data_IF_744055187317
#
_entry.id   IF_744055187317
#
_cell.length_a   1.000
_cell.length_b   1.000
_cell.length_c   1.000
_cell.angle_alpha   90.00
_cell.angle_beta   90.00
_cell.angle_gamma   90.00
#
_symmetry.space_group_name_H-M   'P 1'
#
loop_
_entity.id
_entity.type
_entity.pdbx_description
1 polymer ?
#
# COMPACT_ATOMS: atom_id res chain seq x y z
N UNK A 1 -15.79 -8.15 44.86
CA UNK A 1 -15.22 -9.31 43.55
C UNK A 1 -15.28 -8.07 42.45
N UNK A 2 -13.46 -7.79 42.15
CA UNK A 2 -13.28 -7.35 41.46
C UNK A 2 -13.29 -7.27 40.22
N UNK A 3 -14.17 -6.11 39.47
CA UNK A 3 -14.55 -6.06 38.39
C UNK A 3 -12.95 -5.38 37.22
N UNK A 4 -12.72 -6.59 36.72
CA UNK A 4 -11.78 -6.42 35.64
C UNK A 4 -11.66 -4.92 34.55
N UNK A 5 -11.43 -3.82 34.46
CA UNK A 5 -12.22 -2.80 33.68
C UNK A 5 -11.10 -3.42 32.56
N UNK A 6 -11.10 -4.13 31.10
CA UNK A 6 -10.28 -4.02 30.24
C UNK A 6 -10.40 -2.98 29.30
N UNK A 7 -9.58 -2.33 28.57
CA UNK A 7 -9.67 -0.99 27.98
C UNK A 7 -9.72 -1.20 26.38
N UNK A 8 -10.57 -0.82 26.26
CA UNK A 8 -10.86 -0.28 24.84
C UNK A 8 -10.12 0.93 24.14
N UNK A 9 -9.25 1.13 23.64
CA UNK A 9 -8.53 2.05 23.22
C UNK A 9 -8.97 1.44 21.42
N UNK A 10 -9.76 2.51 20.92
CA UNK A 10 -10.37 1.68 19.44
C UNK A 10 -10.95 3.08 18.76
N UNK A 11 -9.72 3.62 18.53
CA UNK A 11 -9.89 5.13 17.82
C UNK A 11 -8.30 4.79 17.27
N UNK A 12 -8.38 3.61 16.64
CA UNK A 12 -7.15 3.46 15.01
C UNK A 12 -8.07 4.15 14.05
N UNK A 13 -6.81 5.27 13.22
CA UNK A 13 -6.57 6.44 12.23
C UNK A 13 -7.01 5.65 11.13
N UNK A 14 -8.47 5.30 11.39
CA UNK A 14 -9.39 5.03 9.72
C UNK A 14 -9.64 6.87 9.53
N UNK A 15 -9.09 7.42 8.17
CA UNK A 15 -9.58 8.41 7.33
C UNK A 15 -10.54 8.72 7.94
N UNK A 16 -11.07 9.94 9.11
CA UNK A 16 -12.10 10.30 8.91
C UNK A 16 -13.45 10.29 7.85
N UNK A 17 -13.89 8.66 8.11
CA UNK A 17 -15.27 9.38 6.94
C UNK A 17 -15.66 10.50 6.71
N UNK A 18 -15.44 11.23 5.95
CA UNK A 18 -15.77 12.75 5.11
C UNK A 18 -17.30 12.28 5.31
N UNK A 19 -18.49 11.65 6.25
CA UNK A 19 -19.87 11.99 6.10
C UNK A 19 -20.02 13.36 5.90
N UNK A 20 -19.84 13.46 4.39
CA UNK A 20 -20.72 15.01 4.34
C UNK A 20 -22.23 14.49 4.07
N UNK A 21 -22.95 15.13 5.28
CA UNK A 21 -23.93 14.64 5.88
C UNK A 21 -24.48 16.32 4.74
N UNK A 22 -25.03 15.97 3.50
CA UNK A 22 -25.42 17.19 2.69
C UNK A 22 -26.96 17.20 3.53
N UNK A 23 -27.06 17.81 4.64
CA UNK A 23 -28.17 19.12 5.52
C UNK A 23 -28.23 19.66 4.02
N UNK A 24 -29.43 19.44 3.09
CA UNK A 24 -30.12 21.00 2.68
C UNK A 24 -30.50 22.02 3.56
N UNK A 25 -29.41 23.14 3.01
CA UNK A 25 -30.08 24.47 3.39
C UNK A 25 -29.75 24.95 5.32
N UNK A 26 -28.95 25.64 5.52
CA UNK A 26 -28.64 26.96 6.42
C UNK A 26 -27.44 27.49 6.17
N UNK A 27 -27.16 28.21 5.42
CA UNK A 27 -25.93 29.57 5.45
C UNK A 27 -24.51 29.01 5.06
N UNK A 28 -24.40 30.23 3.48
CA UNK A 28 -23.24 29.58 3.05
C UNK A 28 -21.77 29.63 4.26
N UNK A 29 -22.00 30.97 5.06
CA UNK A 29 -21.21 30.96 5.94
C UNK A 29 -20.70 30.09 7.14
N UNK A 30 -22.01 29.15 7.15
CA UNK A 30 -21.52 28.04 8.57
C UNK A 30 -20.86 26.79 7.46
N UNK A 31 -20.98 26.66 6.54
CA UNK A 31 -20.27 25.88 5.57
C UNK A 31 -19.06 26.22 5.32
N UNK A 32 -18.25 27.25 5.28
CA UNK A 32 -17.16 27.99 5.19
C UNK A 32 -16.19 28.01 7.00
N UNK A 33 -17.12 28.35 7.68
CA UNK A 33 -16.67 27.69 9.34
C UNK A 33 -16.36 26.86 9.27
N UNK A 34 -17.67 25.36 9.16
CA UNK A 34 -16.96 24.11 9.35
C UNK A 34 -16.08 23.31 8.73
N UNK A 35 -15.59 24.39 7.34
CA UNK A 35 -14.45 23.93 6.88
C UNK A 35 -13.49 24.19 6.94
N UNK A 36 -13.26 25.61 7.84
CA UNK A 36 -12.00 25.69 8.26
C UNK A 36 -11.72 25.50 9.41
N UNK A 37 -13.39 24.72 10.53
CA UNK A 37 -12.60 24.31 11.62
C UNK A 37 -12.13 22.72 11.49
N UNK A 38 -12.92 21.78 10.48
CA UNK A 38 -12.11 20.38 10.17
C UNK A 38 -11.18 20.34 9.69
N UNK A 39 -10.66 21.62 8.59
CA UNK A 39 -9.24 21.60 8.18
C UNK A 39 -8.14 21.88 9.04
N UNK A 40 -8.25 22.63 10.28
CA UNK A 40 -7.54 22.73 11.61
C UNK A 40 -7.55 21.87 12.20
N UNK A 41 -8.44 20.85 12.54
CA UNK A 41 -8.63 20.06 13.72
C UNK A 41 -7.75 18.36 12.84
N UNK A 42 -8.26 19.03 11.15
CA UNK A 42 -7.58 17.78 10.93
C UNK A 42 -5.92 17.92 10.95
N UNK A 43 -5.44 19.05 10.25
CA UNK A 43 -4.22 19.79 10.52
C UNK A 43 -3.34 19.17 11.69
N UNK A 44 -3.95 19.75 13.13
CA UNK A 44 -3.62 19.50 14.60
C UNK A 44 -3.83 17.83 14.75
N UNK A 45 -4.49 16.86 14.29
CA UNK A 45 -4.23 15.56 14.36
C UNK A 45 -3.46 14.90 13.72
N UNK A 46 -3.08 15.38 12.15
CA UNK A 46 -1.96 14.90 11.44
C UNK A 46 -0.29 15.10 11.01
N UNK A 47 -0.67 16.19 11.77
CA UNK A 47 1.06 16.78 11.89
C UNK A 47 1.74 16.40 12.88
N UNK A 48 3.10 15.88 12.85
CA UNK A 48 3.91 15.62 13.57
C UNK A 48 4.79 16.30 13.73
N UNK A 49 5.90 16.46 15.18
CA UNK A 49 6.96 17.83 15.47
C UNK A 49 8.23 16.67 14.57
N UNK A 50 9.31 17.49 15.04
CA UNK A 50 10.67 17.13 14.62
C UNK A 50 10.50 15.63 15.04
N UNK A 51 9.87 15.56 15.93
CA UNK A 51 10.57 14.42 17.07
C UNK A 51 9.79 13.02 16.68
N UNK A 52 8.44 13.63 15.92
CA UNK A 52 7.20 12.71 15.51
C UNK A 52 6.16 12.26 15.91
N UNK A 53 6.12 13.12 17.13
CA UNK A 53 5.17 13.48 17.96
C UNK A 53 4.21 14.27 17.91
N UNK A 54 2.71 14.19 18.51
CA UNK A 54 1.80 14.97 18.52
C UNK A 54 1.36 15.13 19.90
N UNK A 55 0.85 16.33 20.49
CA UNK A 55 0.64 16.13 21.67
C UNK A 55 -1.11 16.23 21.61
N UNK A 56 -1.86 16.29 21.22
CA UNK A 56 -2.83 15.96 20.78
C UNK A 56 -3.95 14.22 21.09
N UNK A 57 -2.29 13.44 20.12
CA UNK A 57 -3.30 11.91 19.98
C UNK A 57 -3.18 11.63 21.90
N UNK A 58 -2.54 12.29 22.55
CA UNK A 58 -2.80 11.40 24.21
C UNK A 58 -4.39 12.09 23.84
N UNK A 59 -4.89 12.91 23.38
CA UNK A 59 -6.62 13.26 24.23
C UNK A 59 -7.21 12.64 23.46
N UNK A 60 -6.88 11.77 22.24
CA UNK A 60 -7.51 10.82 21.42
C UNK A 60 -7.54 9.66 21.51
N UNK A 61 -6.53 9.43 22.68
CA UNK A 61 -6.27 7.53 23.22
C UNK A 61 -5.22 7.11 21.86
N UNK A 62 -4.98 8.09 20.85
CA UNK A 62 -4.34 7.46 19.84
C UNK A 62 -2.93 7.34 20.12
N UNK A 63 -2.22 6.34 19.93
CA UNK A 63 -0.74 5.81 20.28
C UNK A 63 0.00 6.39 19.72
N UNK A 64 0.19 6.54 18.08
CA UNK A 64 1.22 7.03 17.32
C UNK A 64 1.58 5.84 16.50
N UNK A 65 2.84 5.59 16.28
CA UNK A 65 3.94 4.59 15.66
C UNK A 65 3.56 3.61 16.91
N UNK A 66 3.22 2.36 16.87
CA UNK A 66 3.50 1.33 17.82
C UNK A 66 4.45 1.32 18.56
N UNK A 67 4.57 1.05 20.01
CA UNK A 67 5.77 1.28 20.94
C UNK A 67 6.69 -0.05 20.97
N UNK A 68 5.88 -0.91 20.90
CA UNK A 68 5.75 -2.26 21.14
C UNK A 68 7.23 -3.00 19.79
N UNK A 69 6.41 -2.66 18.78
CA UNK A 69 6.87 -2.78 17.16
C UNK A 69 8.35 -2.41 17.21
N UNK A 70 8.73 -1.22 17.53
CA UNK A 70 9.81 -1.05 17.37
C UNK A 70 10.68 -1.51 18.32
N UNK A 71 10.64 -1.61 20.01
CA UNK A 71 11.12 -2.12 20.13
C UNK A 71 11.81 -4.25 19.98
N UNK A 72 10.68 -4.61 19.82
CA UNK A 72 11.05 -5.94 19.01
C UNK A 72 11.78 -5.81 17.07
N UNK A 73 12.12 -4.89 16.46
CA UNK A 73 12.60 -5.05 15.73
C UNK A 73 14.28 -4.66 16.14
N UNK A 74 14.06 -3.35 17.00
CA UNK A 74 15.85 -3.97 17.39
C UNK A 74 16.52 -4.83 17.98
N UNK A 75 15.71 -5.89 18.47
CA UNK A 75 16.16 -7.04 18.88
C UNK A 75 16.05 -8.35 18.29
N UNK A 76 15.53 -7.97 16.29
CA UNK A 76 15.21 -8.80 15.46
C UNK A 76 16.63 -9.07 15.21
N UNK A 77 17.41 -10.50 15.49
CA UNK A 77 18.39 -10.90 14.63
C UNK A 77 18.28 -11.56 13.14
N UNK A 78 17.27 -11.72 12.84
CA UNK A 78 16.69 -12.36 11.46
C UNK A 78 16.87 -11.07 10.21
N UNK A 79 17.78 -10.87 9.19
CA UNK A 79 18.09 -9.83 8.73
C UNK A 79 16.62 -10.02 7.53
N UNK A 80 15.98 -11.05 7.38
CA UNK A 80 15.16 -11.25 6.46
C UNK A 80 13.55 -10.27 7.06
N UNK A 81 13.34 -10.33 8.69
CA UNK A 81 12.49 -9.66 9.19
C UNK A 81 12.97 -8.86 9.20
N UNK A 82 13.94 -7.86 9.45
CA UNK A 82 14.49 -6.65 9.37
C UNK A 82 14.37 -5.85 8.11
N UNK A 83 14.95 -6.05 7.12
CA UNK A 83 15.02 -5.43 5.97
C UNK A 83 14.18 -6.18 5.40
N UNK A 84 13.56 -7.16 4.94
CA UNK A 84 12.39 -7.75 3.95
C UNK A 84 12.86 -8.51 3.15
N UNK A 85 12.14 -8.99 2.80
CA UNK A 85 12.03 -10.41 1.33
C UNK A 85 12.99 -10.44 0.36
N UNK A 86 12.89 -8.62 0.17
CA UNK A 86 13.61 -7.94 -1.23
C UNK A 86 14.86 -7.98 -0.93
N UNK A 87 15.11 -7.42 -0.04
CA UNK A 87 16.61 -6.75 0.40
C UNK A 87 17.52 -6.70 -0.48
N UNK A 88 17.83 -8.03 -0.67
CA UNK A 88 18.81 -8.76 -1.66
C UNK A 88 18.81 -8.43 -2.86
N UNK A 89 17.56 -7.86 -3.39
CA UNK A 89 17.25 -7.55 -5.01
C UNK A 89 17.20 -6.15 -4.98
N UNK A 90 17.39 -5.12 -4.03
CA UNK A 90 17.46 -4.14 -3.88
C UNK A 90 18.40 -3.12 -4.71
N UNK A 91 17.72 -2.57 -5.99
CA UNK A 91 19.71 -1.79 -6.03
C UNK A 91 19.11 -0.51 -6.20
N UNK A 92 19.67 0.64 -5.52
CA UNK A 92 19.39 2.38 -5.52
C UNK A 92 20.78 2.31 -6.71
N UNK A 93 19.71 3.45 -7.56
CA UNK A 93 20.00 3.99 -8.65
C UNK A 93 21.33 5.51 -8.64
N UNK A 94 20.99 5.93 -6.59
CA UNK A 94 21.65 7.46 -6.72
C UNK A 94 23.36 6.37 -5.75
N UNK A 95 23.57 5.54 -6.01
CA UNK A 95 24.70 4.90 -5.80
C UNK A 95 25.53 4.81 -7.06
N UNK A 96 27.30 5.07 -6.67
CA UNK A 96 28.12 5.15 -7.98
C UNK A 96 27.93 3.70 -8.60
N UNK A 97 28.32 4.01 -10.02
CA UNK A 97 27.79 2.73 -10.94
C UNK A 97 29.00 1.64 -10.54
N UNK A 98 29.71 1.47 -10.03
CA UNK A 98 30.84 0.10 -9.94
C UNK A 98 30.04 -0.32 -8.38
N UNK A 99 29.10 0.16 -8.05
CA UNK A 99 28.60 -0.51 -6.72
C UNK A 99 27.24 -0.90 -6.87
N UNK A 100 26.58 -0.37 -8.36
CA UNK A 100 25.25 -0.90 -8.87
C UNK A 100 25.82 -2.18 -9.48
N UNK A 101 26.53 -1.88 -10.86
CA UNK A 101 27.33 -3.20 -11.71
C UNK A 101 27.22 -4.15 -10.93
N UNK A 102 28.17 -4.28 -9.60
CA UNK A 102 28.36 -5.35 -8.81
C UNK A 102 26.99 -5.79 -8.30
N UNK A 103 26.19 -5.25 -7.81
CA UNK A 103 24.84 -5.27 -7.05
C UNK A 103 23.79 -6.42 -8.17
N UNK A 104 24.14 -5.47 -9.30
CA UNK A 104 23.29 -6.49 -10.86
C UNK A 104 24.07 -7.79 -11.26
N UNK A 105 24.77 -7.86 -11.24
CA UNK A 105 26.03 -8.99 -11.06
C UNK A 105 25.76 -9.85 -10.36
N UNK A 106 25.80 -9.95 -9.56
CA UNK A 106 25.12 -10.86 -8.35
C UNK A 106 23.84 -11.47 -8.34
N UNK A 107 23.02 -10.49 -8.87
CA UNK A 107 21.66 -11.44 -9.45
C UNK A 107 21.75 -11.88 -10.95
N UNK A 108 22.70 -12.15 -11.30
CA UNK A 108 23.44 -12.78 -12.71
C UNK A 108 22.79 -12.21 -13.63
N UNK A 109 22.72 -10.46 -14.21
CA UNK A 109 22.28 -9.45 -15.24
C UNK A 109 23.55 -9.62 -15.66
N UNK A 110 23.69 -9.60 -16.41
CA UNK A 110 25.02 -9.33 -17.75
C UNK A 110 24.95 -7.49 -17.83
N UNK A 111 26.09 -6.97 -17.85
CA UNK A 111 25.91 -5.46 -17.71
C UNK A 111 27.19 -5.16 -18.56
N UNK A 112 27.23 -3.98 -19.57
CA UNK A 112 28.03 -3.58 -20.31
C UNK A 112 27.98 -2.23 -19.78
N UNK A 113 29.07 -1.35 -19.68
CA UNK A 113 29.46 0.19 -19.55
C UNK A 113 29.89 0.69 -20.77
N UNK A 114 29.65 1.43 -21.45
CA UNK A 114 29.97 1.96 -22.77
C UNK A 114 30.99 2.64 -22.03
N UNK A 115 32.14 2.71 -22.80
CA UNK A 115 33.04 3.95 -22.97
C UNK A 115 33.28 4.75 -24.15
N UNK A 116 32.90 5.72 -24.08
CA UNK A 116 32.59 7.28 -24.57
C UNK A 116 34.14 7.94 -24.91
N UNK A 117 34.87 7.73 -26.30
CA UNK A 117 35.59 8.86 -26.06
C UNK A 117 35.16 10.17 -25.45
N UNK A 118 36.54 10.65 -24.85
CA UNK A 118 36.42 11.84 -24.49
C UNK A 118 36.11 13.53 -25.12
N UNK A 119 36.75 12.67 -26.33
CA UNK A 119 36.72 13.98 -27.22
C UNK A 119 35.47 14.53 -28.13
N UNK A 120 34.25 13.43 -27.62
CA UNK A 120 33.08 13.90 -28.18
C UNK A 120 31.95 14.57 -26.90
N UNK A 121 31.60 15.96 -27.59
CA UNK A 121 30.57 16.31 -26.32
C UNK A 121 29.38 15.02 -26.18
N UNK A 122 29.07 14.88 -24.47
CA UNK A 122 28.50 13.53 -24.16
C UNK A 122 27.55 13.56 -24.48
N UNK A 123 26.97 13.00 -25.76
CA UNK A 123 25.33 13.13 -26.21
C UNK A 123 24.99 12.73 -25.11
N UNK A 124 23.57 13.73 -24.69
CA UNK A 124 22.64 13.54 -23.58
C UNK A 124 22.22 12.09 -23.24
N UNK A 125 21.81 11.46 -24.65
CA UNK A 125 20.97 10.68 -25.31
C UNK A 125 22.01 9.08 -25.11
N UNK A 126 22.84 9.39 -24.82
CA UNK A 126 23.88 8.22 -24.54
C UNK A 126 23.80 7.56 -23.74
N UNK A 127 23.26 6.01 -23.39
CA UNK A 127 23.21 5.17 -22.17
C UNK A 127 24.27 5.33 -21.00
N UNK A 128 24.27 5.17 -19.72
CA UNK A 128 25.81 5.11 -19.00
C UNK A 128 26.08 3.81 -18.84
N UNK A 129 24.80 2.68 -18.87
CA UNK A 129 24.87 1.55 -18.39
C UNK A 129 23.97 0.99 -19.70
N UNK A 130 24.22 -0.19 -20.02
CA UNK A 130 23.62 -0.98 -20.67
C UNK A 130 23.33 -2.22 -19.92
N UNK A 131 21.72 -3.19 -19.45
CA UNK A 131 21.81 -4.35 -18.75
C UNK A 131 20.80 -5.43 -19.38
N UNK A 132 21.74 -6.53 -19.60
CA UNK A 132 21.36 -7.52 -20.44
C UNK A 132 20.24 -8.28 -19.69
N UNK A 133 18.95 -8.31 -20.11
CA UNK A 133 17.52 -9.10 -19.53
C UNK A 133 16.56 -10.03 -20.61
N UNK A 134 16.05 -10.43 -20.08
CA UNK A 134 14.76 -11.54 -21.13
C UNK A 134 13.69 -10.28 -20.72
N UNK A 135 13.28 -9.60 -20.09
CA UNK A 135 11.88 -8.84 -19.62
C UNK A 135 12.21 -7.69 -18.76
N UNK A 136 11.43 -6.57 -18.48
CA UNK A 136 11.52 -5.54 -17.93
C UNK A 136 10.37 -5.40 -17.40
N UNK A 137 9.87 -5.20 -16.42
CA UNK A 137 8.36 -4.91 -15.89
C UNK A 137 8.93 -3.66 -15.18
N UNK A 138 8.06 -2.41 -15.77
CA UNK A 138 8.03 -1.16 -15.06
C UNK A 138 6.65 -1.13 -13.88
N UNK A 139 7.10 -0.53 -12.95
CA UNK A 139 5.94 -0.55 -11.82
C UNK A 139 6.26 -2.10 -11.10
N UNK A 140 6.17 -1.83 -9.54
CA UNK A 140 6.16 -3.55 -8.92
C UNK A 140 5.17 -3.61 -8.24
N UNK A 141 4.15 -3.13 -8.52
CA UNK A 141 2.58 -3.01 -8.13
C UNK A 141 1.91 -4.78 -8.34
N UNK A 142 0.40 -5.03 -8.06
CA UNK A 142 0.00 -6.18 -8.00
C UNK A 142 -0.05 -6.83 -9.27
N UNK A 143 -0.29 -5.38 -10.78
CA UNK A 143 0.32 -6.36 -11.83
C UNK A 143 1.97 -6.70 -12.15
N UNK A 144 2.73 -5.41 -11.94
CA UNK A 144 4.01 -5.61 -12.52
C UNK A 144 4.98 -6.73 -11.65
N UNK A 145 4.11 -6.56 -10.23
CA UNK A 145 4.97 -8.36 -9.46
C UNK A 145 4.37 -9.17 -9.67
N UNK A 146 3.24 -9.26 -9.96
CA UNK A 146 2.64 -11.09 -10.94
C UNK A 146 3.10 -11.49 -11.65
N UNK A 147 3.26 -10.00 -12.82
CA UNK A 147 4.31 -10.56 -14.03
C UNK A 147 4.97 -11.33 -13.61
N UNK A 148 6.70 -9.67 -13.35
CA UNK A 148 7.65 -10.45 -12.99
C UNK A 148 7.82 -11.99 -12.35
N UNK A 149 7.14 -12.01 -11.13
CA UNK A 149 7.10 -13.62 -10.56
C UNK A 149 6.82 -14.77 -10.99
N UNK A 150 5.66 -14.80 -12.11
CA UNK A 150 5.41 -15.66 -13.16
C UNK A 150 6.77 -15.58 -14.26
N UNK A 151 7.12 -14.77 -14.64
CA UNK A 151 8.46 -14.72 -15.54
C UNK A 151 9.51 -15.37 -14.83
N UNK A 152 10.22 -14.74 -13.76
CA UNK A 152 11.36 -15.28 -12.62
C UNK A 152 11.26 -16.71 -12.49
N UNK A 153 9.94 -17.31 -11.86
CA UNK A 153 9.80 -19.04 -12.18
C UNK A 153 9.57 -19.35 -13.15
N UNK A 154 9.84 -18.99 -14.33
CA UNK A 154 10.12 -20.13 -15.16
C UNK A 154 11.20 -19.15 -15.81
N UNK A 155 12.31 -18.88 -14.88
CA UNK A 155 13.76 -18.93 -16.05
C UNK A 155 14.36 -17.54 -16.02
N UNK A 156 13.00 -16.70 -16.65
CA UNK A 156 13.76 -15.58 -17.05
C UNK A 156 14.41 -14.40 -15.96
N UNK A 157 15.57 -13.68 -16.53
CA UNK A 157 15.65 -13.04 -15.86
C UNK A 157 15.51 -11.21 -16.13
N UNK A 158 14.82 -11.26 -15.34
CA UNK A 158 13.51 -10.10 -15.23
C UNK A 158 13.99 -8.96 -14.31
N UNK A 159 13.97 -7.62 -14.85
CA UNK A 159 14.40 -6.64 -14.15
C UNK A 159 13.26 -5.50 -13.97
N UNK A 160 13.20 -5.43 -12.60
CA UNK A 160 12.03 -4.63 -12.04
C UNK A 160 12.58 -3.15 -11.63
N UNK A 161 11.49 -1.86 -12.29
CA UNK A 161 11.47 -1.04 -12.21
C UNK A 161 10.35 -0.28 -11.42
N UNK A 162 11.18 0.43 -10.39
CA UNK A 162 10.00 0.91 -9.31
C UNK A 162 11.08 2.39 -8.99
N UNK A 163 9.84 3.54 -8.94
CA UNK A 163 9.98 4.93 -8.82
C UNK A 163 10.47 4.71 -7.88
N UNK A 164 9.17 4.42 -6.53
CA UNK A 164 9.03 4.02 -5.40
C UNK A 164 10.38 3.65 -4.18
N UNK A 165 10.42 4.06 -3.29
CA UNK A 165 10.70 3.20 -2.20
C UNK A 165 10.86 2.11 -1.70
N UNK A 166 11.71 1.32 -1.09
CA UNK A 166 11.88 -0.01 -0.71
C UNK A 166 11.59 0.38 0.90
N UNK A 167 10.09 0.36 1.02
CA UNK A 167 9.97 0.64 2.78
C UNK A 167 10.18 -0.84 3.28
N UNK A 168 10.92 -1.26 4.30
CA UNK A 168 10.87 -2.33 4.57
C UNK A 168 10.59 -2.31 6.38
N UNK A 169 9.79 -3.48 7.09
CA UNK A 169 9.13 -3.41 7.91
C UNK A 169 9.64 -2.29 8.75
N UNK A 170 11.13 -2.58 9.32
CA UNK A 170 11.94 -1.82 10.20
C UNK A 170 12.28 -0.30 9.77
N UNK A 171 10.95 0.34 8.75
CA UNK A 171 11.40 1.25 8.12
C UNK A 171 10.22 1.87 8.05
N UNK A 172 9.55 1.59 8.22
CA UNK A 172 7.64 1.94 8.49
C UNK A 172 7.55 2.65 9.44
N UNK A 173 7.09 4.14 9.12
CA UNK A 173 6.90 5.18 10.04
C UNK A 173 5.46 5.31 10.91
N UNK A 174 4.87 4.48 10.26
CA UNK A 174 3.38 4.21 10.98
C UNK A 174 2.76 5.44 11.19
N UNK A 175 3.58 6.45 10.70
CA UNK A 175 2.45 7.97 10.73
C UNK A 175 1.95 8.66 9.78
N UNK A 176 0.74 9.07 9.80
CA UNK A 176 0.72 9.06 8.31
C UNK A 176 0.90 10.31 7.35
N UNK A 177 1.48 11.22 7.98
CA UNK A 177 2.25 12.04 7.48
C UNK A 177 3.83 11.90 6.51
N UNK A 178 4.42 11.02 7.25
CA UNK A 178 5.70 10.58 6.85
C UNK A 178 5.36 9.50 5.73
N UNK A 179 4.21 8.55 6.25
CA UNK A 179 4.07 7.44 5.11
C UNK A 179 3.48 7.97 4.32
N UNK A 180 2.74 8.68 4.10
CA UNK A 180 1.95 9.87 2.62
C UNK A 180 3.35 9.95 1.73
N UNK A 181 4.51 10.76 2.55
CA UNK A 181 5.68 11.22 1.86
C UNK A 181 6.41 10.31 1.05
N UNK A 182 6.82 8.99 2.03
CA UNK A 182 7.42 7.86 1.25
C UNK A 182 6.74 7.19 0.53
N UNK A 183 5.29 6.76 0.81
CA UNK A 183 4.72 5.74 -0.09
C UNK A 183 3.77 6.10 -0.94
N UNK A 184 3.31 7.40 -0.77
CA UNK A 184 2.50 7.51 -2.08
C UNK A 184 2.64 8.59 -2.61
N UNK A 185 2.38 7.81 -4.10
CA UNK A 185 2.46 9.01 -5.56
C UNK A 185 1.98 10.55 -5.07
N UNK A 186 2.88 11.61 -5.06
CA UNK A 186 2.59 13.12 -5.04
C UNK A 186 2.23 13.40 -3.59
N UNK A 187 2.88 12.62 -2.81
CA UNK A 187 2.65 12.59 -0.82
C UNK A 187 0.70 12.37 -0.72
N UNK A 188 0.30 11.86 -1.71
CA UNK A 188 -1.19 11.82 -1.56
C UNK A 188 -1.88 13.29 -1.91
N UNK A 189 -1.65 14.19 -2.54
CA UNK A 189 -1.87 15.15 -3.21
C UNK A 189 -1.85 14.78 -4.48
N UNK A 190 -1.72 14.09 -5.09
CA UNK A 190 -2.43 13.77 -6.90
C UNK A 190 -3.88 14.07 -6.87
N UNK A 191 -3.68 15.05 -7.75
CA UNK A 191 -5.28 15.17 -8.42
C UNK A 191 -5.13 15.64 -9.98
N UNK A 192 -6.42 15.37 -10.20
CA UNK A 192 -6.81 16.13 -11.73
C UNK A 192 -6.34 17.73 -12.04
N UNK A 193 -5.62 18.40 -13.27
CA UNK A 193 -5.73 19.48 -13.58
C UNK A 193 -6.45 20.16 -13.25
N UNK A 194 -8.11 19.69 -13.20
CA UNK A 194 -9.12 20.97 -13.03
C UNK A 194 -9.68 20.72 -11.34
N UNK A 195 -8.83 19.75 -10.90
CA UNK A 195 -9.02 19.30 -9.18
C UNK A 195 -10.24 18.68 -9.26
N UNK A 196 -11.20 18.12 -10.13
CA UNK A 196 -12.71 17.34 -9.84
C UNK A 196 -12.23 16.02 -9.60
N UNK A 197 -11.05 15.43 -9.34
CA UNK A 197 -10.62 14.26 -8.33
C UNK A 197 -9.60 14.20 -8.16
N UNK A 198 -8.96 13.61 -6.84
CA UNK A 198 -8.04 13.25 -6.51
C UNK A 198 -7.79 11.80 -6.27
N UNK A 199 -6.29 11.58 -6.65
CA UNK A 199 -5.87 10.06 -6.96
C UNK A 199 -5.19 10.03 -5.61
N UNK A 200 -5.51 8.71 -4.41
CA UNK A 200 -4.42 7.70 -3.97
C UNK A 200 -3.74 6.65 -4.64
N UNK A 201 -2.11 6.77 -4.61
CA UNK A 201 -1.99 5.76 -5.03
C UNK A 201 -0.33 6.01 -4.74
N UNK A 202 -0.29 4.14 -4.25
CA UNK A 202 1.28 3.91 -4.24
C UNK A 202 2.45 4.17 -5.10
N UNK A 203 3.60 4.71 -4.44
CA UNK A 203 4.69 5.37 -5.18
C UNK A 203 6.07 4.47 -3.90
N UNK A 204 5.98 3.13 -3.99
CA UNK A 204 7.13 2.36 -3.17
C UNK A 204 6.83 0.95 -3.87
N UNK A 205 7.74 -0.14 -3.15
CA UNK A 205 8.28 -1.21 -3.75
C UNK A 205 6.91 -1.86 -3.61
N UNK A 206 6.10 -2.73 -4.31
CA UNK A 206 4.43 -3.60 -3.77
C UNK A 206 3.58 -2.34 -4.63
N UNK A 207 3.65 -0.66 -4.64
CA UNK A 207 2.96 0.25 -4.95
C UNK A 207 1.55 0.01 -4.18
N UNK A 208 0.43 0.52 -4.56
CA UNK A 208 -1.25 0.22 -3.78
C UNK A 208 -0.96 -1.63 -3.33
N UNK A 209 -0.80 -2.09 -3.51
CA UNK A 209 -0.56 -3.59 -2.33
C UNK A 209 0.38 -2.84 -1.03
N UNK A 210 1.33 -2.66 -1.17
CA UNK A 210 1.81 -2.27 0.35
C UNK A 210 0.85 -1.15 0.99
N UNK A 211 0.16 -0.15 0.40
CA UNK A 211 -0.83 0.49 1.25
C UNK A 211 -2.09 0.43 0.84
N UNK A 212 -2.69 -0.61 0.42
CA UNK A 212 -4.00 -0.61 0.41
C UNK A 212 -4.58 -1.20 2.01
N UNK A 213 -6.13 -1.73 2.17
CA UNK A 213 -6.59 -2.02 3.20
C UNK A 213 -6.68 -3.66 3.14
N UNK A 214 -6.09 -4.19 2.09
CA UNK A 214 -6.46 -5.41 2.50
C UNK A 214 -7.77 -6.15 1.93
N UNK A 215 -8.70 -5.52 1.65
CA UNK A 215 -9.55 -5.83 0.50
C UNK A 215 -9.28 -6.52 -0.75
N UNK A 216 -10.06 -7.65 -0.82
CA UNK A 216 -9.74 -8.39 -2.11
C UNK A 216 -10.83 -8.94 -2.51
N UNK A 217 -11.67 -8.08 -3.58
CA UNK A 217 -12.15 -8.62 -3.77
C UNK A 217 -12.74 -9.57 -5.09
N UNK A 218 -13.44 -10.10 -5.69
CA UNK A 218 -13.70 -11.11 -6.48
C UNK A 218 -14.02 -10.10 -7.89
N UNK A 219 -13.90 -9.79 -8.89
CA UNK A 219 -14.72 -9.39 -10.18
C UNK A 219 -16.32 -9.52 -10.09
N UNK A 220 -17.28 -8.98 -10.08
CA UNK A 220 -18.44 -9.16 -9.54
C UNK A 220 -18.83 -9.69 -11.11
N UNK A 221 -19.95 -10.94 -10.93
CA UNK A 221 -20.25 -11.70 -12.45
C UNK A 221 -21.24 -10.64 -13.39
N UNK A 222 -21.58 -9.35 -12.92
CA UNK A 222 -22.75 -8.54 -13.32
C UNK A 222 -21.10 -7.16 -14.20
N UNK A 223 -20.12 -7.01 -13.44
CA UNK A 223 -18.92 -6.38 -13.92
C UNK A 223 -18.56 -6.98 -15.59
N UNK A 224 -18.19 -8.46 -14.91
CA UNK A 224 -17.79 -9.26 -15.65
C UNK A 224 -18.74 -9.69 -17.13
N UNK A 225 -19.99 -9.65 -17.29
CA UNK A 225 -21.04 -9.69 -17.93
C UNK A 225 -21.05 -8.30 -19.10
N UNK A 226 -20.97 -7.30 -17.89
CA UNK A 226 -20.90 -5.98 -18.52
C UNK A 226 -20.32 -5.55 -19.43
N UNK A 227 -18.42 -6.03 -19.18
CA UNK A 227 -17.10 -5.92 -19.77
C UNK A 227 -17.29 -6.81 -21.35
N UNK A 228 -17.91 -8.21 -20.79
CA UNK A 228 -18.05 -8.97 -22.51
C UNK A 228 -18.99 -8.32 -23.00
N UNK A 229 -20.04 -8.08 -22.82
CA UNK A 229 -21.04 -7.51 -23.44
C UNK A 229 -21.41 -6.35 -23.71
N UNK A 230 -21.20 -5.55 -23.48
CA UNK A 230 -21.12 -3.93 -23.88
C UNK A 230 -19.67 -3.46 -24.64
N UNK A 231 -18.67 -4.18 -24.23
CA UNK A 231 -17.25 -3.73 -24.62
C UNK A 231 -16.37 -4.21 -25.64
N UNK A 232 -16.97 -5.87 -26.23
CA UNK A 232 -16.62 -6.82 -26.41
C UNK A 232 -15.18 -7.23 -26.19
N UNK A 233 -15.13 -7.28 -24.48
CA UNK A 233 -13.32 -7.90 -23.84
C UNK A 233 -13.90 -9.31 -23.13
N UNK A 234 -14.84 -10.22 -24.22
CA UNK A 234 -14.90 -11.90 -23.66
C UNK A 234 -14.37 -12.27 -22.92
N UNK A 235 -12.97 -11.91 -23.28
CA UNK A 235 -12.04 -12.82 -21.91
C UNK A 235 -12.43 -12.47 -20.53
N UNK A 236 -13.33 -11.40 -19.91
CA UNK A 236 -13.50 -11.41 -18.76
C UNK A 236 -14.87 -12.48 -18.38
N UNK A 237 -15.57 -12.92 -19.21
CA UNK A 237 -16.32 -13.93 -18.99
C UNK A 237 -15.94 -15.58 -19.63
N UNK A 238 -14.87 -15.66 -19.78
CA UNK A 238 -14.11 -17.03 -20.24
C UNK A 238 -13.79 -17.61 -19.24
N UNK A 239 -13.66 -19.13 -19.17
CA UNK A 239 -13.05 -19.74 -17.60
C UNK A 239 -11.35 -19.14 -17.36
N UNK A 240 -10.95 -19.15 -18.52
CA UNK A 240 -9.50 -18.68 -18.24
C UNK A 240 -9.15 -17.10 -16.93
N UNK A 241 -10.33 -16.56 -17.28
CA UNK A 241 -10.47 -14.98 -16.05
C UNK A 241 -10.59 -15.81 -14.93
N UNK A 242 -11.60 -17.09 -14.71
CA UNK A 242 -12.10 -17.26 -13.65
C UNK A 242 -11.28 -18.08 -12.66
N UNK A 243 -10.02 -19.16 -13.66
CA UNK A 243 -9.30 -19.84 -13.43
C UNK A 243 -7.95 -18.71 -12.96
N UNK A 244 -7.72 -17.81 -13.72
CA UNK A 244 -7.19 -16.88 -12.69
C UNK A 244 -6.76 -15.97 -11.59
N UNK A 245 -8.07 -15.66 -11.81
CA UNK A 245 -8.68 -15.21 -9.88
C UNK A 245 -8.52 -16.27 -9.16
N UNK A 246 -8.75 -17.20 -9.53
CA UNK A 246 -8.79 -18.80 -8.20
C UNK A 246 -7.46 -18.74 -7.83
N UNK A 247 -6.42 -19.03 -8.91
CA UNK A 247 -5.04 -19.01 -8.21
C UNK A 247 -4.38 -17.37 -7.72
N UNK A 248 -4.82 -16.75 -8.02
CA UNK A 248 -4.24 -15.42 -7.23
C UNK A 248 -4.81 -15.33 -6.12
N UNK A 249 -6.20 -15.17 -5.85
CA UNK A 249 -6.97 -15.25 -4.83
C UNK A 249 -6.18 -16.80 -3.82
N UNK A 250 -5.87 -17.74 -4.32
CA UNK A 250 -5.01 -18.80 -3.25
C UNK A 250 -4.08 -18.31 -2.84
N UNK A 251 -3.11 -18.02 -3.98
CA UNK A 251 -1.28 -17.54 -3.65
C UNK A 251 -1.60 -16.46 -2.25
N UNK A 252 -2.48 -15.90 -2.59
CA UNK A 252 -2.82 -14.36 -1.76
C UNK A 252 -3.62 -15.05 -0.54
N UNK A 253 -3.78 -16.19 0.00
CA UNK A 253 -4.80 -16.40 0.72
C UNK A 253 -5.70 -15.85 1.28
N UNK A 254 -6.82 -14.95 0.28
CA UNK A 254 -7.73 -14.39 0.29
C UNK A 254 -8.79 -15.16 1.26
N UNK A 255 -9.25 -14.28 2.30
CA UNK A 255 -10.55 -15.25 3.01
C UNK A 255 -11.02 -13.83 4.06
N UNK A 256 -12.53 -14.59 4.45
CA UNK A 256 -13.84 -13.66 5.06
C UNK A 256 -13.56 -14.16 5.98
N UNK A 257 -12.76 -14.85 6.91
CA UNK A 257 -12.74 -14.65 8.46
C UNK A 257 -12.80 -13.67 9.06
N UNK A 258 -13.24 -12.99 10.28
CA UNK A 258 -12.90 -12.07 11.59
C UNK A 258 -13.08 -12.60 12.65
N UNK A 259 -11.94 -12.73 13.41
CA UNK A 259 -11.64 -13.26 15.09
C UNK A 259 -12.22 -12.14 15.45
N UNK A 260 -11.83 -10.66 15.50
CA UNK A 260 -12.33 -9.79 16.46
C UNK A 260 -12.93 -9.12 15.30
N UNK A 261 -14.41 -8.30 15.47
CA UNK A 261 -14.84 -7.39 14.97
C UNK A 261 -14.42 -5.62 15.76
N UNK A 262 -14.44 -4.86 14.36
CA UNK A 262 -13.56 -3.73 15.87
C UNK A 262 -15.30 -3.00 15.58
N UNK A 263 -15.43 -1.93 17.04
CA UNK A 263 -16.30 -1.30 17.47
C UNK A 263 -17.11 -0.53 16.13
N UNK A 264 -16.89 -0.05 15.57
CA UNK A 264 -17.23 0.87 14.18
C UNK A 264 -17.87 -0.24 12.92
N UNK A 265 -17.33 -1.23 12.79
CA UNK A 265 -17.95 -2.15 12.16
C UNK A 265 -19.21 -2.78 12.47
N UNK A 266 -18.89 -3.46 13.93
CA UNK A 266 -20.03 -3.85 14.58
C UNK A 266 -21.41 -3.01 14.43
N UNK A 267 -21.23 -1.47 15.02
CA UNK A 267 -22.45 -0.79 15.22
C UNK A 267 -23.06 -0.87 13.70
N UNK A 268 -22.27 -0.65 12.64
CA UNK A 268 -22.79 -0.48 11.57
C UNK A 268 -23.55 -1.50 10.59
N UNK A 269 -22.87 -2.60 11.00
CA UNK A 269 -23.70 -4.08 10.53
C UNK A 269 -24.96 -4.09 11.28
N UNK A 270 -24.80 -4.07 12.96
CA UNK A 270 -26.04 -3.76 13.29
C UNK A 270 -27.43 -2.94 12.91
N UNK A 271 -26.97 -1.54 12.70
CA UNK A 271 -27.78 -0.80 11.87
C UNK A 271 -28.52 -1.44 10.58
N UNK A 272 -27.27 -2.26 9.60
CA UNK A 272 -27.56 -2.51 8.61
C UNK A 272 -28.85 -3.47 8.68
N UNK A 273 -28.49 -4.56 9.69
CA UNK A 273 -29.41 -5.82 10.14
C UNK A 273 -30.26 -4.94 10.73
N UNK A 274 -30.94 -4.15 11.06
CA UNK A 274 -31.70 -3.68 11.58
C UNK A 274 -32.61 -2.73 10.61
N UNK A 275 -32.21 -2.50 9.55
CA UNK A 275 -32.91 -2.35 8.59
C UNK A 275 -32.81 -3.04 7.42
N UNK A 276 -32.51 -3.87 7.90
CA UNK A 276 -33.03 -5.07 6.38
C UNK A 276 -31.88 -5.06 5.28
N UNK A 277 -30.82 -4.40 5.37
CA UNK A 277 -30.10 -4.31 4.21
C UNK A 277 -28.88 -5.39 4.21
N UNK A 278 -28.48 -6.18 3.21
CA UNK A 278 -27.44 -7.57 3.20
C UNK A 278 -26.01 -7.00 3.82
N UNK A 279 -25.53 -7.93 5.07
CA UNK A 279 -23.86 -7.06 5.35
C UNK A 279 -23.55 -8.64 5.07
N UNK A 280 -22.17 -8.48 4.30
CA UNK A 280 -21.12 -9.44 4.18
C UNK A 280 -19.67 -9.12 4.53
N UNK A 281 -19.07 -9.99 5.51
CA UNK A 281 -17.99 -9.38 5.72
C UNK A 281 -16.89 -9.63 4.11
N UNK A 282 -16.19 -8.49 4.07
CA UNK A 282 -15.10 -8.19 3.16
C UNK A 282 -13.60 -9.03 2.58
N UNK A 283 -13.52 -10.14 1.93
CA UNK A 283 -12.30 -10.91 1.87
C UNK A 283 -11.29 -10.15 1.94
N UNK A 284 -10.34 -10.80 2.82
CA UNK A 284 -9.03 -10.51 2.98
C UNK A 284 -7.89 -11.25 2.52
N UNK A 285 -6.86 -10.54 2.27
CA UNK A 285 -5.47 -11.16 1.39
C UNK A 285 -4.60 -11.15 3.43
N UNK A 286 -4.78 -11.28 3.88
CA UNK A 286 -4.22 -11.30 5.54
C UNK A 286 -5.19 -12.65 6.10
N UNK A 287 -4.65 -13.01 7.66
CA UNK A 287 -5.29 -13.79 8.62
C UNK A 287 -6.49 -13.15 9.22
N UNK A 288 -7.44 -14.12 9.76
CA UNK A 288 -8.21 -13.76 10.54
C UNK A 288 -8.27 -13.00 11.21
N UNK A 289 -7.15 -13.40 12.46
CA UNK A 289 -6.74 -12.61 13.63
C UNK A 289 -6.20 -11.43 13.53
N UNK A 290 -5.51 -10.54 11.81
CA UNK A 290 -4.96 -9.66 11.56
C UNK A 290 -6.01 -8.04 11.75
N UNK A 291 -4.91 -7.78 12.71
CA UNK A 291 -5.28 -6.55 13.13
C UNK A 291 -4.45 -5.31 13.72
N UNK A 292 -3.63 -4.93 13.15
CA UNK A 292 -2.93 -4.00 12.94
C UNK A 292 -3.23 -2.22 13.08
N UNK A 293 -4.14 -2.65 12.40
CA UNK A 293 -4.67 -0.91 12.31
C UNK A 293 -3.68 0.44 11.34
N UNK A 294 -2.34 -0.11 10.92
CA UNK A 294 -1.92 0.76 9.84
C UNK A 294 -1.62 0.31 8.36
N UNK A 295 -2.61 -0.57 8.11
CA UNK A 295 -2.17 -1.32 6.67
C UNK A 295 -2.30 0.07 5.56
N UNK A 296 -2.94 0.75 5.77
CA UNK A 296 -2.64 2.22 4.51
C UNK A 296 -1.17 2.71 4.88
N UNK A 297 -0.58 2.65 5.70
CA UNK A 297 0.86 2.69 6.13
C UNK A 297 1.51 2.24 6.13
N UNK A 298 1.29 0.86 5.40
CA UNK A 298 2.56 0.08 5.70
C UNK A 298 2.18 -1.04 6.21
N UNK A 299 2.22 -3.06 6.38
CA UNK A 299 2.07 -3.52 7.63
C UNK A 299 2.62 -3.58 8.35
N UNK A 300 2.26 -3.11 9.20
CA UNK A 300 3.60 -3.55 10.82
C UNK A 300 3.33 -4.60 10.66
N UNK A 301 2.64 -5.78 10.98
CA UNK A 301 2.67 -7.39 11.06
C UNK A 301 3.16 -8.04 9.57
N UNK A 302 3.37 -7.58 8.60
CA UNK A 302 3.70 -8.47 7.56
C UNK A 302 3.02 -9.61 6.90
N UNK A 303 1.96 -9.58 7.61
CA UNK A 303 1.21 -10.74 8.08
C UNK A 303 -0.22 -10.17 6.55
N UNK A 304 -0.04 -8.43 6.24
CA UNK A 304 -0.89 -8.47 5.23
C UNK A 304 -0.40 -9.20 4.14
N UNK A 305 -0.77 -9.67 3.02
CA UNK A 305 0.05 -10.69 1.61
C UNK A 305 0.30 -9.50 0.04
N UNK A 306 0.87 -8.76 0.53
CA UNK A 306 0.94 -7.80 -0.80
C UNK A 306 2.06 -8.21 -1.92
N UNK A 307 2.48 -7.59 -2.83
CA UNK A 307 2.98 -7.92 -3.86
C UNK A 307 4.51 -8.35 -3.82
N UNK A 308 5.14 -7.78 -2.43
CA UNK A 308 6.63 -7.57 -2.28
C UNK A 308 6.73 -8.91 -1.32
N UNK A 309 5.72 -9.85 -0.75
CA UNK A 309 5.73 -10.98 0.02
C UNK A 309 5.40 -11.90 -0.78
N UNK A 310 4.85 -12.17 -1.94
CA UNK A 310 3.99 -13.07 -2.52
C UNK A 310 5.06 -13.84 -3.71
#
# INVERSE_FOLDING_TARGET
MKLHRRRYSSEVAGFPVMLQVIKHDKGALYHHLNLIISSFILRDIVVVNEKNENPCWKAIDYCGPDPDFTKQLQHSINTETYFGPLYKGIVRLNKPHNIIAEALQRSRLSISIPRYPTTHFKNPKAPSMVIKCDAVVVGSGSGGGVVAGVLAKSGYRVLVLEKGNYCARSNLSLLEGPSMDDMYLGRGLLATSNMEAMILAGSTVGGGSAINWSASIKTPVHVRNEWSECYDLELFKSKLYEEALNVVCERMGVQSQVKDEGFNNMVLRKGCEELGYPVDNIPRNSSPDHYCGWCCLGCKDGRKKGTSRV
#
